data_IF_156349973234
#
_entry.id   IF_156349973234
#
_cell.length_a   1.000
_cell.length_b   1.000
_cell.length_c   1.000
_cell.angle_alpha   90.00
_cell.angle_beta   90.00
_cell.angle_gamma   90.00
#
_symmetry.space_group_name_H-M   'P 1'
#
loop_
_entity.id
_entity.type
_entity.pdbx_description
1 polymer ?
#
# COMPACT_ATOMS: atom_id res chain seq x y z
N UNK A 1 41.05 -18.17 39.54
CA UNK A 1 40.97 -19.38 39.43
C UNK A 1 39.16 -19.13 39.24
N UNK A 2 39.24 -18.42 37.65
CA UNK A 2 37.64 -18.04 37.12
C UNK A 2 37.85 -18.17 35.73
N UNK A 3 38.11 -19.61 35.34
CA UNK A 3 38.27 -19.48 33.92
C UNK A 3 37.61 -21.11 32.89
N UNK A 4 37.24 -21.92 33.80
CA UNK A 4 36.81 -23.02 33.16
C UNK A 4 35.23 -23.28 32.80
N UNK A 5 34.14 -21.95 33.29
CA UNK A 5 32.45 -22.31 32.99
C UNK A 5 32.09 -21.49 31.38
N UNK A 6 33.46 -21.63 30.48
CA UNK A 6 32.93 -21.32 28.84
C UNK A 6 33.41 -22.13 28.14
N UNK A 7 33.21 -23.18 28.39
CA UNK A 7 33.07 -24.58 27.57
C UNK A 7 31.71 -25.31 27.05
N UNK A 8 31.36 -25.16 25.94
CA UNK A 8 30.41 -25.96 24.77
C UNK A 8 29.00 -25.93 25.21
N UNK A 9 28.46 -24.87 24.77
CA UNK A 9 27.00 -24.89 23.74
C UNK A 9 27.45 -25.34 22.83
N UNK A 10 27.81 -26.32 21.72
CA UNK A 10 27.06 -26.49 20.51
C UNK A 10 25.95 -25.63 20.09
N UNK A 11 26.17 -24.42 19.85
CA UNK A 11 24.17 -24.23 18.84
C UNK A 11 23.85 -25.07 17.81
N UNK A 12 23.58 -26.03 17.62
CA UNK A 12 23.17 -26.74 17.08
C UNK A 12 21.40 -26.03 16.21
N UNK A 13 22.46 -25.17 15.85
CA UNK A 13 20.96 -24.26 14.53
C UNK A 13 21.38 -25.15 13.59
N UNK A 14 20.12 -26.00 13.46
CA UNK A 14 19.56 -26.94 12.30
C UNK A 14 19.29 -26.24 10.83
N UNK A 15 20.67 -26.06 10.60
CA UNK A 15 21.07 -25.63 9.36
C UNK A 15 19.86 -26.90 8.28
N UNK A 16 19.05 -27.51 8.43
CA UNK A 16 18.45 -28.24 7.37
C UNK A 16 17.56 -26.45 6.63
N UNK A 17 18.54 -26.37 5.31
CA UNK A 17 18.18 -25.39 4.62
C UNK A 17 16.46 -25.59 4.39
N UNK A 18 15.53 -24.17 4.89
CA UNK A 18 14.21 -23.80 4.64
C UNK A 18 13.68 -25.11 2.91
N UNK A 19 14.69 -24.62 1.96
CA UNK A 19 14.19 -25.29 1.02
C UNK A 19 14.23 -26.47 0.73
N UNK A 20 15.49 -27.25 1.38
CA UNK A 20 15.58 -28.81 1.40
C UNK A 20 14.07 -29.31 2.63
N UNK A 21 13.83 -28.48 3.85
CA UNK A 21 12.59 -28.98 3.98
C UNK A 21 11.57 -28.98 3.72
N UNK A 22 11.49 -28.24 2.97
CA UNK A 22 10.43 -27.89 2.24
C UNK A 22 10.16 -28.85 1.00
N UNK A 23 11.35 -29.91 0.59
CA UNK A 23 11.38 -30.13 -0.86
C UNK A 23 10.96 -31.98 -0.17
N UNK A 24 10.88 -31.99 1.06
CA UNK A 24 10.93 -33.17 1.87
C UNK A 24 9.32 -33.59 1.84
N UNK A 25 8.67 -32.24 2.00
CA UNK A 25 7.57 -32.74 2.18
C UNK A 25 6.81 -33.76 1.38
N UNK A 26 5.57 -34.36 1.72
CA UNK A 26 5.02 -34.95 0.55
C UNK A 26 3.98 -34.39 -0.08
N UNK A 27 3.40 -34.37 -0.84
CA UNK A 27 2.64 -34.15 -1.57
C UNK A 27 1.19 -34.29 -1.95
N UNK A 28 0.76 -33.86 -0.40
CA UNK A 28 -0.71 -34.06 -0.13
C UNK A 28 -1.71 -33.48 -1.24
N UNK A 29 -2.16 -33.78 -1.81
CA UNK A 29 -3.48 -33.24 -2.84
C UNK A 29 -4.41 -33.49 -2.35
N UNK A 30 -5.01 -32.14 -1.62
CA UNK A 30 -6.06 -32.25 -0.31
C UNK A 30 -7.54 -32.96 -1.55
N UNK A 31 -8.32 -33.49 -1.12
CA UNK A 31 -9.24 -34.69 -1.91
C UNK A 31 -10.12 -33.84 -2.93
N UNK A 32 -10.57 -32.37 -2.68
CA UNK A 32 -11.42 -31.24 -3.34
C UNK A 32 -10.08 -30.59 -3.39
N UNK A 33 -9.77 -30.70 -4.94
CA UNK A 33 -9.30 -28.41 -5.06
C UNK A 33 -10.20 -27.66 -5.23
N UNK A 34 -9.80 -26.90 -3.70
CA UNK A 34 -10.16 -25.49 -3.86
C UNK A 34 -9.95 -24.37 -4.66
N UNK A 35 -9.15 -24.74 -5.28
CA UNK A 35 -8.73 -23.38 -6.44
C UNK A 35 -10.00 -23.25 -7.73
N UNK A 36 -9.83 -24.12 -8.38
CA UNK A 36 -11.39 -24.02 -9.11
C UNK A 36 -12.38 -23.64 -8.29
N UNK A 37 -13.03 -23.82 -7.20
CA UNK A 37 -14.07 -23.11 -6.70
C UNK A 37 -13.85 -21.82 -6.61
N UNK A 38 -12.47 -21.46 -6.10
CA UNK A 38 -11.94 -20.18 -5.67
C UNK A 38 -11.97 -19.28 -6.84
N UNK A 39 -11.33 -19.61 -7.93
CA UNK A 39 -11.15 -19.09 -9.16
C UNK A 39 -12.82 -18.34 -10.18
N UNK A 40 -13.59 -19.41 -9.87
CA UNK A 40 -14.80 -19.61 -10.05
C UNK A 40 -15.47 -18.14 -9.68
N UNK A 41 -15.50 -18.27 -7.78
CA UNK A 41 -16.13 -17.46 -7.14
C UNK A 41 -15.50 -15.87 -7.56
N UNK A 42 -14.16 -15.64 -7.84
CA UNK A 42 -13.58 -14.44 -8.22
C UNK A 42 -13.88 -14.06 -9.80
N UNK A 43 -13.94 -14.59 -10.67
CA UNK A 43 -14.43 -14.61 -11.49
C UNK A 43 -16.12 -14.17 -11.67
N UNK A 44 -16.70 -14.67 -11.10
CA UNK A 44 -18.36 -14.25 -11.03
C UNK A 44 -18.54 -12.79 -10.34
N UNK A 45 -17.17 -12.32 -8.78
CA UNK A 45 -17.54 -10.89 -8.60
C UNK A 45 -16.84 -9.56 -9.86
N UNK A 46 -15.73 -10.64 -10.41
CA UNK A 46 -15.21 -9.54 -11.43
C UNK A 46 -16.33 -9.29 -12.80
N UNK A 47 -16.93 -10.26 -13.17
CA UNK A 47 -18.67 -10.34 -14.07
C UNK A 47 -19.34 -8.80 -13.43
N UNK A 48 -19.71 -9.13 -12.40
CA UNK A 48 -20.57 -8.41 -11.53
C UNK A 48 -20.23 -7.15 -11.63
N UNK A 49 -18.72 -6.64 -10.89
CA UNK A 49 -19.00 -5.57 -11.10
C UNK A 49 -18.36 -4.71 -12.56
N UNK A 50 -17.78 -5.63 -13.46
CA UNK A 50 -18.02 -4.96 -14.67
C UNK A 50 -19.56 -4.36 -14.92
N UNK A 51 -20.17 -5.22 -14.97
CA UNK A 51 -21.60 -5.04 -15.25
C UNK A 51 -22.30 -3.56 -14.52
N UNK A 52 -21.85 -3.38 -13.16
CA UNK A 52 -22.12 -1.93 -13.05
C UNK A 52 -21.24 -0.74 -13.27
N UNK A 53 -19.73 -1.51 -13.84
CA UNK A 53 -19.05 0.01 -14.19
C UNK A 53 -19.47 1.21 -14.52
N UNK A 54 -20.72 1.32 -15.60
CA UNK A 54 -21.16 2.13 -16.53
C UNK A 54 -21.87 3.37 -15.53
N UNK A 55 -22.99 2.43 -14.47
CA UNK A 55 -23.45 3.54 -13.63
C UNK A 55 -22.29 4.22 -12.59
N UNK A 56 -21.35 3.08 -11.76
CA UNK A 56 -20.41 3.89 -11.39
C UNK A 56 -19.97 5.22 -11.58
N UNK A 57 -19.39 5.15 -12.60
CA UNK A 57 -18.72 6.23 -13.18
C UNK A 57 -19.93 7.64 -13.41
N UNK A 58 -21.03 7.08 -13.89
CA UNK A 58 -21.71 8.21 -13.93
C UNK A 58 -22.28 8.98 -12.58
N UNK A 59 -22.50 7.68 -11.93
CA UNK A 59 -22.69 8.54 -10.26
C UNK A 59 -21.58 9.01 -9.39
N UNK A 60 -20.39 8.72 -9.89
CA UNK A 60 -19.23 9.35 -9.39
C UNK A 60 -18.80 10.94 -9.78
N UNK A 61 -19.07 10.86 -11.20
CA UNK A 61 -19.02 12.14 -12.27
C UNK A 61 -20.10 12.84 -11.89
N UNK A 62 -21.42 12.57 -11.42
CA UNK A 62 -22.57 13.59 -10.73
C UNK A 62 -22.36 13.84 -9.08
N UNK A 63 -21.77 12.98 -8.51
CA UNK A 63 -21.39 13.34 -7.00
C UNK A 63 -20.26 14.10 -6.78
N UNK A 64 -19.03 14.24 -8.14
CA UNK A 64 -18.31 15.15 -8.03
C UNK A 64 -18.73 16.41 -8.61
N UNK A 65 -19.79 16.70 -9.51
CA UNK A 65 -20.40 17.77 -10.12
C UNK A 65 -21.20 18.50 -9.09
N UNK A 66 -22.02 17.49 -8.02
CA UNK A 66 -22.85 18.44 -6.71
C UNK A 66 -22.05 18.21 -5.76
N UNK A 67 -20.90 18.21 -5.57
CA UNK A 67 -20.01 18.48 -4.93
C UNK A 67 -18.93 19.89 -5.35
N UNK A 68 -18.95 20.10 -6.31
CA UNK A 68 -18.32 20.90 -6.98
C UNK A 68 -19.24 22.13 -6.59
N UNK A 69 -21.01 21.80 -6.79
CA UNK A 69 -21.73 22.86 -6.72
C UNK A 69 -21.68 23.41 -5.48
N UNK A 70 -21.74 22.32 -4.51
CA UNK A 70 -21.98 23.03 -2.88
C UNK A 70 -20.32 23.88 -2.77
N UNK A 71 -19.38 23.25 -3.74
CA UNK A 71 -18.18 24.62 -3.16
C UNK A 71 -17.93 25.32 -3.59
N UNK A 72 -18.74 25.56 -4.76
CA UNK A 72 -18.61 27.11 -5.52
C UNK A 72 -19.57 28.05 -4.94
N UNK A 73 -20.40 27.95 -3.90
CA UNK A 73 -22.15 28.44 -3.64
C UNK A 73 -21.61 28.85 -2.05
N UNK A 74 -20.13 28.48 -1.62
CA UNK A 74 -20.07 28.98 -0.06
C UNK A 74 -19.88 30.15 -0.71
N UNK A 75 -20.13 31.54 0.21
CA UNK A 75 -20.66 32.77 -0.05
C UNK A 75 -19.13 33.22 0.12
N UNK A 76 -18.37 33.73 -0.56
CA UNK A 76 -17.21 34.92 -0.10
C UNK A 76 -17.50 36.15 0.78
N UNK A 77 -17.74 35.95 2.06
CA UNK A 77 -18.06 37.23 3.01
C UNK A 77 -17.34 36.91 4.14
N UNK A 78 -15.98 37.73 4.50
CA UNK A 78 -15.50 38.52 5.73
C UNK A 78 -15.83 37.65 6.64
N UNK A 79 -14.93 36.93 7.38
CA UNK A 79 -13.65 37.32 8.52
C UNK A 79 -12.74 36.82 8.55
N UNK A 80 -11.55 37.38 8.15
CA UNK A 80 -10.62 37.20 8.02
C UNK A 80 -10.19 38.33 9.31
N UNK A 81 -10.31 37.18 10.68
CA UNK A 81 -9.65 36.94 12.02
C UNK A 81 -10.04 35.69 13.24
N UNK A 82 -10.19 34.75 12.45
CA UNK A 82 -10.05 33.84 13.14
C UNK A 82 -8.68 32.96 12.58
N UNK A 83 -7.90 32.64 12.67
CA UNK A 83 -6.81 31.74 12.21
C UNK A 83 -6.54 31.31 13.67
N UNK A 84 -7.08 30.52 13.88
CA UNK A 84 -6.52 29.74 15.47
C UNK A 84 -7.88 28.86 16.16
N UNK A 85 -7.89 27.92 15.52
CA UNK A 85 -8.65 26.57 15.54
C UNK A 85 -9.79 25.56 14.62
N UNK A 86 -9.03 25.80 13.04
CA UNK A 86 -9.57 24.36 11.59
C UNK A 86 -9.07 23.12 12.72
N UNK A 87 -9.83 22.37 12.94
CA UNK A 87 -9.81 21.22 12.79
C UNK A 87 -8.73 20.76 12.03
N UNK A 88 -7.53 20.36 11.91
CA UNK A 88 -6.59 19.98 10.84
C UNK A 88 -6.64 18.49 10.54
N UNK A 89 -8.07 18.09 10.77
CA UNK A 89 -8.55 16.29 10.46
C UNK A 89 -8.58 16.22 8.66
N UNK A 90 -9.64 17.78 8.23
CA UNK A 90 -10.10 18.03 6.95
C UNK A 90 -8.41 17.26 5.86
N UNK A 91 -7.59 18.73 6.28
CA UNK A 91 -6.17 18.79 6.14
C UNK A 91 -5.67 17.44 5.51
N UNK A 92 -5.66 16.44 6.47
CA UNK A 92 -4.64 14.94 6.54
C UNK A 92 -5.77 14.16 5.85
N UNK A 93 -7.07 14.34 5.74
CA UNK A 93 -7.98 13.21 4.88
C UNK A 93 -7.71 14.01 3.38
N UNK A 94 -7.83 14.74 2.95
CA UNK A 94 -7.21 15.79 1.37
C UNK A 94 -5.70 15.29 1.31
N UNK A 95 -4.76 15.50 2.48
CA UNK A 95 -3.37 14.60 1.82
C UNK A 95 -3.46 13.62 1.23
N UNK A 96 -4.14 12.13 2.42
CA UNK A 96 -4.13 10.75 2.07
C UNK A 96 -4.70 10.49 0.75
N UNK A 97 -5.77 11.26 0.33
CA UNK A 97 -6.37 10.86 -0.70
C UNK A 97 -5.51 11.37 -1.51
N UNK A 98 -4.89 12.00 -2.24
CA UNK A 98 -3.90 12.78 -2.83
C UNK A 98 -3.09 11.93 -3.03
N UNK A 99 -2.29 11.43 -2.12
CA UNK A 99 -0.89 10.19 -2.14
C UNK A 99 -1.78 9.01 -2.17
N UNK A 100 -2.81 8.37 -2.17
CA UNK A 100 -3.01 7.31 -2.79
C UNK A 100 -3.49 7.35 -4.34
N UNK A 101 -3.62 8.30 -4.48
CA UNK A 101 -4.22 8.65 -6.45
C UNK A 101 -2.55 8.66 -6.89
N UNK A 102 -1.68 9.15 -6.09
CA UNK A 102 -0.16 8.93 -6.68
C UNK A 102 0.45 7.63 -6.93
N UNK A 103 -0.25 6.99 -5.85
CA UNK A 103 0.79 5.41 -5.64
C UNK A 103 -0.09 4.54 -6.39
N UNK A 104 -1.68 4.96 -6.54
CA UNK A 104 -2.25 4.63 -7.83
C UNK A 104 -1.85 4.05 -9.13
N UNK A 105 -1.45 5.33 -9.70
CA UNK A 105 -1.04 5.81 -10.58
C UNK A 105 0.42 5.06 -11.06
N UNK A 106 1.26 4.81 -9.96
CA UNK A 106 2.14 4.57 -10.52
C UNK A 106 2.44 2.41 -10.30
N UNK A 107 1.63 1.98 -9.78
CA UNK A 107 1.46 0.57 -9.44
C UNK A 107 2.18 -0.52 -10.76
N UNK A 108 1.86 -0.05 -11.86
CA UNK A 108 1.92 -0.39 -12.54
C UNK A 108 3.66 -1.11 -13.39
N UNK A 109 4.30 -0.25 -12.59
CA UNK A 109 6.17 -0.50 -12.53
C UNK A 109 6.79 -1.65 -11.94
N UNK A 110 7.60 -2.43 -12.35
CA UNK A 110 7.62 -4.07 -12.05
C UNK A 110 9.04 -3.42 -11.02
N UNK A 111 8.78 -3.94 -9.60
CA UNK A 111 9.34 -3.65 -8.31
C UNK A 111 10.38 -4.36 -8.29
N UNK A 112 11.64 -3.68 -7.82
CA UNK A 112 12.67 -5.12 -7.45
C UNK A 112 12.85 -5.99 -6.49
N UNK A 113 13.17 -6.51 -6.49
CA UNK A 113 12.73 -7.88 -4.89
C UNK A 113 12.77 -7.64 -3.58
N UNK A 114 14.24 -6.39 -3.76
CA UNK A 114 14.62 -5.87 -2.41
C UNK A 114 13.85 -5.16 -1.91
N UNK A 115 13.54 -4.17 -3.12
CA UNK A 115 12.41 -2.77 -2.45
C UNK A 115 11.20 -3.55 -2.24
N UNK A 116 10.84 -4.62 -2.73
CA UNK A 116 9.16 -5.41 -2.28
C UNK A 116 8.83 -5.75 -1.13
N UNK A 117 9.72 -6.60 -0.61
CA UNK A 117 9.86 -6.50 1.07
C UNK A 117 9.73 -5.20 1.67
N UNK A 118 10.47 -4.04 1.39
CA UNK A 118 10.08 -2.79 2.08
C UNK A 118 8.76 -2.10 1.70
N UNK A 119 8.38 -2.34 0.56
CA UNK A 119 6.72 -1.62 -0.04
C UNK A 119 5.45 -2.83 1.31
N UNK A 120 6.37 -3.97 1.03
CA UNK A 120 4.90 -4.85 2.01
C UNK A 120 5.22 -4.42 3.51
N UNK A 121 6.29 -4.30 3.93
CA UNK A 121 6.30 -3.90 5.09
C UNK A 121 5.47 -2.35 5.50
N UNK A 122 5.67 -1.39 4.74
CA UNK A 122 4.79 -0.57 4.81
C UNK A 122 3.16 -0.47 4.54
N UNK A 123 2.71 -1.43 3.61
CA UNK A 123 1.49 -1.83 3.52
C UNK A 123 0.96 -2.37 4.79
N UNK A 124 1.72 -3.31 5.06
CA UNK A 124 1.19 -4.06 6.40
C UNK A 124 1.10 -3.28 7.44
N UNK A 125 2.09 -1.98 7.67
CA UNK A 125 1.80 -1.05 8.87
C UNK A 125 0.37 -0.21 8.39
N UNK A 126 0.78 0.13 7.37
CA UNK A 126 -1.09 0.97 6.62
C UNK A 126 -2.07 0.57 6.86
N UNK A 127 -2.22 -0.86 6.44
CA UNK A 127 -3.59 -1.80 7.10
C UNK A 127 -3.64 -2.22 8.24
N UNK A 128 -2.72 -2.04 9.50
CA UNK A 128 -2.97 -1.98 10.54
C UNK A 128 -3.57 -0.90 11.59
N UNK A 129 -2.83 0.55 10.34
CA UNK A 129 -3.35 1.58 10.90
C UNK A 129 -4.89 1.70 10.15
N UNK A 130 -5.24 1.34 9.40
CA UNK A 130 -6.66 1.72 8.84
C UNK A 130 -7.31 0.66 9.72
N UNK A 131 -6.61 -0.57 10.05
CA UNK A 131 -7.83 -1.21 11.49
C UNK A 131 -8.20 -0.62 12.19
N UNK A 132 -7.52 -0.04 12.89
CA UNK A 132 -7.37 1.37 13.97
C UNK A 132 -8.01 2.36 13.72
N UNK A 133 -9.00 2.90 12.53
CA UNK A 133 -9.14 3.74 12.09
C UNK A 133 -10.85 3.62 11.88
N UNK A 134 -10.88 2.08 11.33
CA UNK A 134 -11.87 1.76 11.40
C UNK A 134 -13.18 1.21 12.26
N UNK A 135 -11.89 1.46 13.74
CA UNK A 135 -13.26 1.18 15.18
C UNK A 135 -13.63 2.99 15.47
N UNK A 136 -15.08 1.69 15.48
CA UNK A 136 -16.25 2.93 15.81
C UNK A 136 -15.81 3.38 17.13
N UNK A 137 -15.46 2.88 17.99
CA UNK A 137 -15.30 3.10 19.68
C UNK A 137 -14.02 3.72 19.71
N UNK A 138 -13.23 4.45 18.91
CA UNK A 138 -11.86 5.21 18.79
C UNK A 138 -12.46 6.60 18.90
N UNK A 139 -11.53 6.97 20.22
CA UNK A 139 -11.70 7.76 20.90
C UNK A 139 -11.62 9.46 19.63
N UNK A 140 -12.36 10.41 19.48
CA UNK A 140 -12.05 11.11 18.43
C UNK A 140 -10.77 11.99 18.38
N UNK A 141 -10.32 12.32 19.81
CA UNK A 141 -9.03 12.65 19.70
C UNK A 141 -7.90 11.89 19.66
N UNK A 142 -7.86 10.90 19.42
CA UNK A 142 -7.07 9.33 19.12
C UNK A 142 -6.96 9.39 17.51
N UNK A 143 -7.95 10.00 16.89
CA UNK A 143 -7.88 9.81 15.08
C UNK A 143 -7.12 10.74 14.72
N UNK A 144 -6.65 11.70 15.54
CA UNK A 144 -5.74 12.57 14.86
C UNK A 144 -4.08 12.43 14.56
N UNK A 145 -3.51 11.64 15.36
CA UNK A 145 -2.40 10.73 15.51
C UNK A 145 -2.39 9.90 14.48
N UNK A 146 -3.04 8.95 14.28
CA UNK A 146 -3.54 8.20 13.66
C UNK A 146 -3.48 8.46 12.04
N UNK A 147 -4.42 9.07 11.76
CA UNK A 147 -4.52 10.11 10.31
C UNK A 147 -2.82 10.35 10.33
N UNK A 148 -2.09 11.45 11.04
CA UNK A 148 -1.17 11.70 10.76
C UNK A 148 -0.31 10.41 10.26
N UNK A 149 -0.22 9.78 11.15
CA UNK A 149 1.06 8.34 10.80
C UNK A 149 0.22 7.89 9.83
N UNK A 150 -0.85 7.70 8.89
CA UNK A 150 -1.14 7.12 8.18
C UNK A 150 -0.59 7.98 6.56
N UNK A 151 -0.92 9.20 6.33
CA UNK A 151 -0.05 10.02 5.75
C UNK A 151 1.47 9.79 5.86
N UNK A 152 2.27 9.89 7.24
CA UNK A 152 3.47 9.41 6.67
C UNK A 152 3.97 7.97 6.49
N UNK A 153 3.00 6.88 6.00
CA UNK A 153 3.65 6.13 5.46
C UNK A 153 3.03 5.82 4.03
N UNK A 154 2.16 6.77 4.03
CA UNK A 154 1.68 6.66 2.27
C UNK A 154 2.92 8.18 1.94
N UNK A 155 3.71 8.61 2.52
CA UNK A 155 4.84 9.32 2.08
C UNK A 155 5.88 8.13 1.83
N UNK A 156 6.40 7.84 2.66
CA UNK A 156 7.30 6.79 2.04
C UNK A 156 7.20 5.62 1.05
N UNK A 157 5.96 5.30 0.97
CA UNK A 157 5.59 4.21 -0.11
C UNK A 157 5.63 5.15 -1.43
N UNK A 158 5.30 6.40 -1.54
CA UNK A 158 5.43 7.34 -2.69
C UNK A 158 6.80 7.21 -2.86
N UNK A 159 7.74 8.09 -1.48
CA UNK A 159 9.27 8.08 -2.03
C UNK A 159 9.79 6.81 -2.49
N UNK A 160 9.43 5.71 -2.24
CA UNK A 160 9.85 4.13 -2.77
C UNK A 160 9.62 4.27 -4.16
N UNK A 161 8.46 4.38 -4.40
CA UNK A 161 8.25 4.32 -5.92
C UNK A 161 8.74 5.44 -6.80
N UNK A 162 8.98 6.32 -6.00
CA UNK A 162 9.70 7.61 -6.52
C UNK A 162 11.21 7.21 -7.27
N UNK A 163 12.00 6.10 -6.38
CA UNK A 163 12.76 5.80 -6.37
C UNK A 163 13.26 4.60 -7.29
N UNK A 164 12.22 3.81 -7.51
CA UNK A 164 11.71 2.34 -8.35
C UNK A 164 11.65 3.45 -10.11
N UNK A 165 10.67 4.30 -10.13
CA UNK A 165 10.54 5.29 -11.16
C UNK A 165 11.95 5.51 -12.21
N UNK A 166 12.63 6.19 -10.96
CA UNK A 166 14.07 6.89 -11.53
C UNK A 166 14.98 5.96 -11.79
N UNK A 167 14.80 4.44 -11.14
CA UNK A 167 15.78 3.14 -11.25
C UNK A 167 15.46 2.74 -12.80
N UNK A 168 14.11 2.56 -12.99
CA UNK A 168 13.70 2.07 -14.40
C UNK A 168 14.00 2.55 -15.36
N UNK A 169 13.92 4.47 -15.39
CA UNK A 169 14.18 5.06 -16.73
C UNK A 169 16.16 5.09 -16.81
N UNK A 170 16.45 4.74 -15.51
CA UNK A 170 17.97 5.15 -16.12
C UNK A 170 18.68 3.38 -16.58
N UNK A 171 18.09 2.45 -16.19
CA UNK A 171 18.35 1.32 -16.46
C UNK A 171 17.63 0.95 -18.30
N UNK A 172 16.79 1.51 -18.51
CA UNK A 172 16.11 1.85 -20.27
C UNK A 172 17.78 2.48 -20.88
N UNK A 173 18.05 3.69 -20.13
CA UNK A 173 18.83 4.52 -20.52
C UNK A 173 19.95 3.52 -21.12
N UNK A 174 20.70 3.24 -20.08
CA UNK A 174 21.71 2.45 -20.22
C UNK A 174 22.02 0.99 -21.14
N UNK A 175 20.82 0.29 -21.47
CA UNK A 175 20.53 -0.59 -21.97
C UNK A 175 20.31 -0.12 -23.36
N UNK A 176 19.93 0.61 -23.69
CA UNK A 176 19.52 1.52 -25.46
C UNK A 176 21.28 2.04 -26.05
N UNK A 177 22.04 2.60 -24.75
CA UNK A 177 23.37 2.66 -25.22
C UNK A 177 24.07 1.99 -25.42
N UNK A 178 24.29 0.67 -24.42
CA UNK A 178 25.10 -0.28 -24.77
C UNK A 178 24.24 -1.06 -26.26
N UNK A 179 23.66 -1.37 -26.57
CA UNK A 179 23.17 -1.51 -28.15
C UNK A 179 23.65 -0.63 -29.12
N UNK A 180 23.92 -0.04 -28.99
CA UNK A 180 24.54 1.32 -29.95
C UNK A 180 25.84 1.08 -30.25
N UNK A 181 26.63 0.88 -29.57
CA UNK A 181 28.23 0.11 -29.61
C UNK A 181 28.23 -1.05 -29.93
N UNK A 182 27.20 -2.18 -30.02
CA UNK A 182 27.69 -3.29 -30.92
C UNK A 182 27.58 -2.92 -32.14
N UNK A 183 27.99 -1.68 -33.36
CA UNK A 183 28.20 -1.71 -34.88
C UNK A 183 29.33 -1.40 -35.08
#
# INVERSE_FOLDING_TARGET
>A
MLDDLYRNHPAHRSDIPVAAALRALPLQAPARPAWPALAAALAKRERQRRRHWPWALAASLALAVVLAGLLRTAPEQANADTASAADPLPQLLAQSAQLEALISASSDISTSAPLMSLSTDLEDQLAVIDSQLGNVALNPDARRPLWQQRVQVLRELAGLQATEQWLATRGEQSSADALVYAY
#
